data_IF_059421100511
#
_entry.id   IF_059421100511
#
_cell.length_a   1.000
_cell.length_b   1.000
_cell.length_c   1.000
_cell.angle_alpha   90.00
_cell.angle_beta   90.00
_cell.angle_gamma   90.00
#
_symmetry.space_group_name_H-M   'P 1'
#
loop_
_entity.id
_entity.type
_entity.pdbx_description
1 polymer ?
#
# COMPACT_ATOMS: atom_id res chain seq x y z
N UNK A 1 -58.90 -6.47 48.98
CA UNK A 1 -60.19 -5.85 48.12
C UNK A 1 -59.82 -6.22 47.03
N UNK A 2 -60.00 -6.86 46.16
CA UNK A 2 -60.60 -7.61 44.83
C UNK A 2 -59.16 -7.49 43.95
N UNK A 3 -59.27 -8.49 43.18
CA UNK A 3 -58.13 -8.45 42.20
C UNK A 3 -58.19 -7.51 40.94
N UNK A 4 -56.72 -8.02 40.57
CA UNK A 4 -56.43 -7.79 39.11
C UNK A 4 -54.86 -8.39 38.64
N UNK A 5 -55.61 -9.54 37.96
CA UNK A 5 -54.59 -10.11 37.10
C UNK A 5 -53.76 -9.26 36.20
N UNK A 6 -53.09 -9.29 35.56
CA UNK A 6 -52.68 -9.03 34.20
C UNK A 6 -51.09 -9.89 34.22
N UNK A 7 -50.79 -10.92 33.06
CA UNK A 7 -49.89 -11.66 32.94
C UNK A 7 -49.72 -10.74 31.69
N UNK A 8 -48.07 -10.25 31.35
CA UNK A 8 -47.26 -10.09 29.96
C UNK A 8 -46.47 -11.10 29.86
N UNK A 9 -46.05 -12.09 29.20
CA UNK A 9 -45.37 -12.94 28.85
C UNK A 9 -43.89 -12.30 28.33
N UNK A 10 -42.52 -13.10 28.39
CA UNK A 10 -41.75 -13.64 27.44
C UNK A 10 -41.15 -12.24 26.63
N UNK A 11 -39.71 -12.16 26.95
CA UNK A 11 -38.74 -11.58 25.98
C UNK A 11 -38.58 -10.83 24.76
N UNK A 12 -38.34 -9.62 25.27
CA UNK A 12 -38.53 -8.55 24.34
C UNK A 12 -36.77 -7.97 25.06
N UNK A 13 -35.66 -8.48 25.41
CA UNK A 13 -34.61 -7.75 25.28
C UNK A 13 -33.06 -8.47 24.59
N UNK A 14 -33.69 -9.04 23.80
CA UNK A 14 -32.45 -9.88 22.66
C UNK A 14 -32.03 -9.31 21.20
N UNK A 15 -33.24 -8.60 21.15
CA UNK A 15 -32.77 -8.13 19.54
C UNK A 15 -32.39 -7.20 19.43
N UNK A 16 -32.40 -6.03 20.24
CA UNK A 16 -31.32 -4.98 20.27
C UNK A 16 -29.88 -5.08 20.53
N UNK A 17 -29.30 -5.77 21.01
CA UNK A 17 -27.72 -6.54 21.66
C UNK A 17 -27.12 -7.23 20.32
N UNK A 18 -28.62 -7.78 19.38
CA UNK A 18 -27.86 -8.39 18.31
C UNK A 18 -27.28 -7.77 17.40
N UNK A 19 -28.75 -6.63 16.87
CA UNK A 19 -28.48 -5.55 15.84
C UNK A 19 -26.68 -4.68 16.50
N UNK A 20 -27.17 -4.23 17.55
CA UNK A 20 -25.65 -3.51 18.40
C UNK A 20 -23.85 -4.22 18.02
N UNK A 21 -24.19 -5.68 18.10
CA UNK A 21 -23.40 -7.00 17.26
C UNK A 21 -23.01 -6.67 16.21
N UNK A 22 -24.03 -6.94 15.26
CA UNK A 22 -23.71 -7.13 13.58
C UNK A 22 -23.66 -5.51 12.88
N UNK A 23 -23.85 -4.30 13.88
CA UNK A 23 -23.27 -2.63 13.31
C UNK A 23 -21.87 -3.22 13.86
N UNK A 24 -21.56 -3.28 14.98
CA UNK A 24 -19.88 -3.37 15.09
C UNK A 24 -19.19 -4.74 14.58
N UNK A 25 -19.45 -5.44 13.59
CA UNK A 25 -18.90 -6.19 12.91
C UNK A 25 -18.59 -5.51 11.91
N UNK A 26 -19.78 -5.27 10.98
CA UNK A 26 -19.28 -3.81 9.98
C UNK A 26 -18.35 -2.57 10.08
N UNK A 27 -16.93 -2.87 11.07
CA UNK A 27 -16.05 -2.49 11.15
C UNK A 27 -14.87 -3.79 11.11
N UNK A 28 -15.35 -4.67 10.43
CA UNK A 28 -14.31 -5.12 9.91
C UNK A 28 -13.05 -4.59 9.27
N UNK A 29 -12.10 -4.33 10.41
CA UNK A 29 -11.04 -3.92 9.54
C UNK A 29 -10.14 -4.41 8.45
N UNK A 30 -10.78 -3.17 7.21
CA UNK A 30 -10.27 -3.33 5.93
C UNK A 30 -8.54 -2.86 6.24
N UNK A 31 -7.68 -4.56 6.96
CA UNK A 31 -6.30 -4.64 6.77
C UNK A 31 -6.31 -4.80 4.81
N UNK A 32 -5.86 -3.83 4.35
CA UNK A 32 -5.27 -4.20 2.85
C UNK A 32 -4.19 -4.71 3.08
N UNK A 33 -4.32 -6.13 3.34
CA UNK A 33 -2.87 -6.84 3.28
C UNK A 33 -2.62 -6.67 1.78
N UNK A 34 -1.48 -6.07 1.92
CA UNK A 34 -0.38 -5.73 0.60
C UNK A 34 0.29 -7.04 0.90
N UNK A 35 0.21 -8.18 -0.45
CA UNK A 35 1.35 -9.14 -0.35
C UNK A 35 2.70 -8.67 -1.66
N UNK A 36 3.58 -8.90 -1.25
CA UNK A 36 4.62 -7.88 -1.67
C UNK A 36 5.75 -8.99 -2.12
N UNK A 37 6.04 -8.92 -3.55
CA UNK A 37 6.96 -9.50 -4.47
C UNK A 37 7.90 -9.11 -4.71
N UNK A 38 9.64 -9.75 -4.04
CA UNK A 38 10.97 -9.26 -4.66
C UNK A 38 11.53 -9.74 -6.05
N UNK A 39 11.12 -8.82 -6.87
CA UNK A 39 11.95 -9.74 -8.35
C UNK A 39 13.42 -9.37 -8.79
N UNK A 40 13.74 -10.39 -8.64
CA UNK A 40 15.74 -10.26 -8.71
C UNK A 40 16.28 -10.02 -10.21
N UNK A 41 15.48 -10.24 -11.51
CA UNK A 41 15.63 -9.24 -12.41
C UNK A 41 16.12 -7.63 -12.50
N UNK A 42 16.91 -7.49 -13.35
CA UNK A 42 17.02 -5.94 -13.44
C UNK A 42 16.74 -5.46 -14.29
N UNK A 43 15.64 -4.07 -14.77
CA UNK A 43 14.96 -3.42 -15.53
C UNK A 43 15.05 -1.84 -14.98
N UNK A 44 14.64 -1.09 -15.94
CA UNK A 44 14.11 0.46 -16.26
C UNK A 44 12.85 0.32 -15.37
N UNK A 45 12.79 1.41 -14.87
CA UNK A 45 11.52 1.89 -14.26
C UNK A 45 10.25 1.67 -14.50
N UNK A 46 10.53 1.79 -15.92
CA UNK A 46 9.04 1.57 -17.43
C UNK A 46 8.96 -0.13 -17.49
N UNK A 47 9.79 -0.75 -17.55
CA UNK A 47 9.54 -2.24 -17.91
C UNK A 47 9.17 -3.03 -16.78
N UNK A 48 9.70 -2.60 -15.14
CA UNK A 48 9.69 -3.32 -13.87
C UNK A 48 7.97 -2.88 -13.75
N UNK A 49 7.69 -1.88 -13.97
CA UNK A 49 6.32 -1.38 -14.24
C UNK A 49 5.27 -2.67 -15.03
N UNK A 50 5.71 -2.76 -16.29
CA UNK A 50 4.95 -3.40 -17.00
C UNK A 50 5.29 -4.89 -16.46
N UNK A 51 6.37 -5.58 -16.08
CA UNK A 51 6.44 -6.89 -15.59
C UNK A 51 5.63 -6.99 -14.11
N UNK A 52 5.34 -6.08 -13.65
CA UNK A 52 4.29 -5.92 -12.57
C UNK A 52 2.76 -6.12 -12.88
N UNK A 53 2.41 -5.40 -14.07
CA UNK A 53 0.77 -5.13 -14.17
C UNK A 53 0.81 -6.46 -14.98
N UNK A 54 1.87 -7.29 -15.62
CA UNK A 54 1.63 -8.48 -16.72
C UNK A 54 1.76 -9.81 -15.39
N UNK A 55 1.94 -9.86 -13.99
CA UNK A 55 2.03 -10.85 -13.61
C UNK A 55 1.68 -10.44 -12.08
N UNK A 56 1.46 -9.27 -11.81
CA UNK A 56 0.87 -8.65 -10.24
C UNK A 56 -0.04 -7.88 -10.59
N UNK A 57 -0.34 -6.86 -9.61
CA UNK A 57 -1.30 -5.89 -9.45
C UNK A 57 0.11 -4.43 -10.08
N UNK A 58 0.61 -4.19 -9.69
CA UNK A 58 1.73 -3.24 -10.00
C UNK A 58 3.04 -2.67 -9.58
N UNK A 59 3.62 -2.32 -9.50
CA UNK A 59 4.90 -1.58 -8.56
C UNK A 59 4.81 -1.25 -7.21
N UNK A 60 5.27 -2.20 -6.68
CA UNK A 60 4.96 -1.92 -5.10
C UNK A 60 4.62 -0.48 -4.47
N UNK A 61 3.31 0.11 -3.61
CA UNK A 61 3.37 0.99 -2.69
C UNK A 61 4.06 1.16 -1.59
N UNK A 62 5.37 0.78 -1.45
CA UNK A 62 5.81 1.06 0.03
C UNK A 62 5.80 1.71 0.97
N UNK A 63 4.72 1.68 2.18
CA UNK A 63 4.61 2.55 3.28
C UNK A 63 5.01 2.51 4.26
N UNK A 64 5.48 1.14 4.92
CA UNK A 64 6.25 0.57 6.19
C UNK A 64 7.23 -0.23 5.88
N UNK A 65 8.34 0.54 6.71
CA UNK A 65 9.41 0.21 6.58
C UNK A 65 9.33 -0.91 7.26
N UNK A 66 8.55 -1.55 8.42
CA UNK A 66 8.08 -2.45 9.03
C UNK A 66 7.93 -3.56 7.92
N UNK A 67 7.30 -3.80 6.63
CA UNK A 67 7.21 -4.95 5.98
C UNK A 67 8.75 -4.59 4.89
N UNK A 68 9.13 -3.43 4.59
CA UNK A 68 10.61 -3.23 3.88
C UNK A 68 11.48 -4.07 4.87
N UNK A 69 11.50 -4.12 5.96
CA UNK A 69 12.64 -4.74 6.71
C UNK A 69 12.18 -6.23 6.93
N UNK A 70 10.96 -6.71 6.61
CA UNK A 70 10.87 -8.25 6.44
C UNK A 70 11.02 -8.72 5.62
N UNK A 71 11.39 -8.02 4.21
CA UNK A 71 11.48 -8.22 2.87
C UNK A 71 13.15 -8.08 3.03
N UNK A 72 13.60 -7.51 3.57
CA UNK A 72 15.12 -7.24 3.11
C UNK A 72 15.60 -8.38 4.34
N UNK A 73 14.92 -8.70 5.49
CA UNK A 73 15.93 -10.04 6.21
C UNK A 73 15.65 -11.05 5.53
N UNK A 74 14.69 -11.45 4.94
CA UNK A 74 14.23 -12.34 3.69
C UNK A 74 15.34 -12.49 2.60
N UNK A 75 15.35 -10.93 1.77
CA UNK A 75 16.46 -11.49 0.83
C UNK A 75 17.90 -11.16 1.17
N UNK A 76 18.54 -11.32 2.42
CA UNK A 76 19.84 -11.75 2.81
C UNK A 76 20.67 -10.39 2.36
N UNK A 77 20.24 -9.34 1.58
CA UNK A 77 20.68 -8.30 1.56
C UNK A 77 20.28 -6.91 1.36
N UNK A 78 20.87 -5.97 1.72
CA UNK A 78 20.26 -4.83 1.36
C UNK A 78 20.19 -4.47 -0.09
N UNK A 79 19.01 -4.25 -0.59
CA UNK A 79 18.71 -4.81 -2.08
C UNK A 79 18.56 -3.13 -2.53
N UNK A 80 18.98 -2.36 -3.71
CA UNK A 80 18.21 -1.29 -4.00
C UNK A 80 16.80 -2.00 -4.96
N UNK A 81 15.85 -1.53 -4.83
CA UNK A 81 14.57 -2.16 -5.50
C UNK A 81 13.50 -0.19 -6.32
N UNK A 82 13.06 -0.70 -7.32
CA UNK A 82 12.01 0.04 -7.83
C UNK A 82 10.69 -0.19 -7.19
N UNK A 83 10.33 1.04 -6.92
CA UNK A 83 9.12 0.84 -6.34
C UNK A 83 7.91 2.14 -7.23
N UNK A 84 6.70 2.06 -6.57
CA UNK A 84 5.60 2.47 -8.21
C UNK A 84 5.34 4.38 -7.60
N UNK A 85 6.25 4.91 -7.20
CA UNK A 85 6.23 6.11 -6.79
C UNK A 85 7.30 6.76 -8.16
N UNK A 86 6.54 7.87 -8.93
CA UNK A 86 7.15 8.77 -10.12
C UNK A 86 6.97 10.31 -9.90
N UNK A 87 7.27 10.48 -10.94
CA UNK A 87 6.62 11.80 -10.76
C UNK A 87 6.88 12.27 -12.45
N UNK A 88 6.39 13.35 -13.09
CA UNK A 88 6.10 13.83 -14.07
C UNK A 88 7.63 14.84 -14.55
N UNK A 89 8.20 15.20 -15.70
CA UNK A 89 9.16 16.09 -15.48
C UNK A 89 8.83 17.59 -14.91
N UNK A 90 9.52 18.23 -14.23
CA UNK A 90 9.44 19.22 -14.23
C UNK A 90 9.94 19.87 -12.54
N UNK A 91 11.52 19.66 -12.50
CA UNK A 91 12.12 20.10 -11.61
C UNK A 91 11.46 20.33 -9.69
N UNK A 92 11.67 21.47 -9.44
CA UNK A 92 11.01 22.08 -8.16
C UNK A 92 9.50 21.93 -8.45
N UNK A 93 9.09 22.08 -9.12
CA UNK A 93 7.17 21.95 -9.47
C UNK A 93 6.84 20.63 -9.71
N UNK A 94 7.49 19.47 -9.77
CA UNK A 94 7.48 17.98 -9.73
C UNK A 94 6.76 17.46 -8.59
N UNK A 95 5.46 16.82 -9.15
CA UNK A 95 4.26 16.26 -8.29
C UNK A 95 4.55 14.66 -8.29
N UNK A 96 4.36 14.31 -7.21
CA UNK A 96 4.50 12.28 -7.10
C UNK A 96 3.45 11.73 -6.94
N UNK A 97 3.53 10.36 -7.83
CA UNK A 97 2.39 10.43 -7.88
C UNK A 97 2.63 8.39 -7.74
N UNK A 98 1.90 7.67 -7.01
CA UNK A 98 1.89 6.12 -7.57
C UNK A 98 1.24 5.63 -8.10
N UNK A 99 2.12 4.79 -9.04
CA UNK A 99 2.12 3.87 -10.57
C UNK A 99 0.27 3.47 -10.72
N UNK A 100 -0.16 3.20 -9.27
CA UNK A 100 -1.72 2.46 -9.16
C UNK A 100 -2.49 3.49 -9.44
N UNK A 101 -3.61 3.46 -10.50
CA UNK A 101 -4.47 4.38 -10.39
C UNK A 101 -4.92 4.67 -8.93
N UNK A 102 -5.71 5.90 -8.61
CA UNK A 102 -6.58 5.81 -7.87
C UNK A 102 -5.64 6.32 -6.09
N UNK A 103 -4.62 5.78 -5.96
CA UNK A 103 -3.72 6.13 -4.96
C UNK A 103 -3.16 7.56 -4.69
N UNK A 104 -3.18 8.16 -3.80
CA UNK A 104 -2.91 9.41 -3.19
C UNK A 104 -1.53 9.73 -3.04
N UNK A 105 -0.60 10.15 -3.15
CA UNK A 105 0.60 10.15 -2.36
C UNK A 105 0.54 11.16 -1.40
N UNK A 106 0.85 11.12 -0.51
CA UNK A 106 0.58 12.19 1.38
C UNK A 106 2.14 12.46 1.71
N UNK A 107 2.20 14.16 1.48
CA UNK A 107 3.76 14.37 1.72
C UNK A 107 4.21 13.75 3.25
N UNK A 108 3.21 13.66 4.34
CA UNK A 108 3.36 13.39 5.44
C UNK A 108 3.12 11.90 5.83
N UNK A 109 4.07 11.06 4.21
CA UNK A 109 3.93 10.15 4.74
C UNK A 109 4.76 9.40 3.88
N UNK A 110 6.07 9.99 4.35
CA UNK A 110 7.59 10.11 3.79
C UNK A 110 8.48 9.01 4.03
N UNK A 111 9.02 8.35 3.37
CA UNK A 111 9.84 6.99 3.65
C UNK A 111 11.46 8.09 2.71
N UNK A 112 11.18 9.36 2.68
CA UNK A 112 12.06 10.32 1.83
C UNK A 112 14.27 10.11 2.63
N UNK A 113 15.16 9.72 1.53
CA UNK A 113 16.20 9.79 2.56
C UNK A 113 16.82 11.35 2.92
N UNK A 114 18.04 11.73 3.89
CA UNK A 114 17.94 12.17 4.09
C UNK A 114 18.68 13.61 2.80
N UNK A 115 17.93 14.71 2.39
CA UNK A 115 18.69 15.52 1.49
C UNK A 115 17.65 15.17 -0.11
N UNK A 116 16.86 14.10 0.48
CA UNK A 116 15.77 14.08 -1.28
C UNK A 116 14.42 14.49 -1.13
N UNK A 117 13.90 14.22 -1.95
CA UNK A 117 14.46 14.10 -2.97
C UNK A 117 15.33 15.04 -3.99
N UNK A 118 16.30 14.66 -4.59
CA UNK A 118 17.58 16.25 -4.81
C UNK A 118 17.42 16.67 -6.55
N UNK A 119 16.96 15.54 -7.54
CA UNK A 119 16.85 15.94 -8.70
C UNK A 119 18.35 16.51 -8.80
N UNK A 120 19.54 15.25 -9.20
CA UNK A 120 20.61 15.29 -9.46
C UNK A 120 20.78 16.40 -10.88
N UNK A 121 22.07 16.09 -11.34
CA UNK A 121 22.22 17.08 -12.93
C UNK A 121 21.21 16.61 -13.85
N UNK A 122 20.75 15.16 -14.00
CA UNK A 122 19.64 14.53 -14.70
C UNK A 122 18.72 14.37 -14.23
N UNK A 123 17.31 14.39 -15.05
CA UNK A 123 16.21 14.66 -13.97
C UNK A 123 15.90 13.28 -13.48
N UNK A 124 15.70 12.77 -12.15
CA UNK A 124 15.30 11.76 -11.37
C UNK A 124 14.04 11.61 -10.97
N UNK A 125 13.00 11.03 -12.02
CA UNK A 125 11.59 11.25 -11.85
C UNK A 125 11.19 9.97 -11.52
N UNK A 126 11.82 8.87 -10.56
CA UNK A 126 11.23 7.45 -10.56
C UNK A 126 12.13 7.22 -9.13
N UNK A 127 11.49 6.39 -8.60
CA UNK A 127 12.04 6.11 -6.98
C UNK A 127 12.45 4.54 -6.83
N UNK A 128 13.62 4.67 -6.08
CA UNK A 128 14.12 3.43 -5.59
C UNK A 128 14.07 3.50 -4.13
N UNK A 129 14.02 2.22 -3.50
CA UNK A 129 14.00 1.87 -1.79
C UNK A 129 15.55 1.36 -2.12
N UNK A 130 15.89 1.35 -0.98
CA UNK A 130 17.09 0.85 0.24
C UNK A 130 16.59 0.55 1.53
N UNK A 131 17.60 1.80 2.25
CA UNK A 131 16.95 1.92 3.31
C UNK A 131 15.78 2.72 3.67
N UNK A 132 15.78 3.81 2.63
CA UNK A 132 15.16 4.96 2.54
C UNK A 132 14.58 5.20 0.83
N UNK A 133 13.52 5.97 0.89
CA UNK A 133 13.85 6.28 -0.83
C UNK A 133 14.80 7.28 -0.95
N UNK A 134 14.74 7.19 -2.34
CA UNK A 134 15.85 8.20 -3.23
C UNK A 134 14.79 8.00 -4.65
N UNK A 135 15.06 9.48 -4.91
CA UNK A 135 15.15 9.48 -6.83
C UNK A 135 16.00 9.27 -7.24
N UNK A 136 16.02 8.71 -8.50
CA UNK A 136 16.69 8.06 -9.51
C UNK A 136 16.76 8.03 -10.52
N UNK A 137 17.11 7.96 -12.08
CA UNK A 137 16.76 8.42 -13.00
C UNK A 137 16.52 6.73 -13.63
N UNK A 138 14.95 6.69 -14.10
CA UNK A 138 14.04 6.09 -14.46
C UNK A 138 14.88 4.73 -15.89
N UNK A 139 16.16 5.29 -16.47
CA UNK A 139 16.15 4.37 -17.17
C UNK A 139 17.22 3.14 -16.65
N UNK A 140 17.87 3.51 -15.21
CA UNK A 140 18.40 2.50 -14.63
C UNK A 140 17.73 1.18 -14.56
N UNK A 141 18.84 -0.13 -14.33
CA UNK A 141 18.10 -0.99 -14.44
C UNK A 141 18.14 -1.52 -13.30
N UNK A 142 17.12 -1.73 -12.02
CA UNK A 142 17.27 -2.05 -10.58
C UNK A 142 16.95 -3.42 -10.70
N UNK A 143 16.68 -4.14 -9.33
CA UNK A 143 15.36 -5.22 -9.22
C UNK A 143 13.92 -4.19 -8.54
N UNK A 144 13.23 -5.42 -8.40
CA UNK A 144 11.75 -4.24 -7.85
C UNK A 144 10.80 -5.31 -7.26
N UNK A 145 9.70 -4.19 -6.65
CA UNK A 145 8.83 -4.89 -6.10
C UNK A 145 7.63 -5.02 -6.45
N UNK A 146 6.99 -5.95 -6.69
CA UNK A 146 5.78 -6.27 -7.59
C UNK A 146 4.54 -6.01 -6.19
N UNK A 147 3.19 -5.53 -6.26
CA UNK A 147 2.79 -6.19 -5.40
C UNK A 147 1.47 -6.62 -5.79
N UNK A 148 0.45 -7.27 -5.20
CA UNK A 148 -0.96 -7.65 -5.05
C UNK A 148 -2.23 -7.25 -4.20
N UNK A 149 -2.71 -6.34 -4.92
CA UNK A 149 -3.27 -5.64 -4.07
C UNK A 149 -4.82 -6.65 -4.39
N UNK A 150 -5.26 -7.21 -2.77
CA UNK A 150 -6.92 -7.55 -3.09
C UNK A 150 -7.51 -6.80 -2.87
N UNK A 151 -8.05 -5.87 -3.90
CA UNK A 151 -9.32 -5.77 -3.48
C UNK A 151 -10.67 -6.65 -2.89
N UNK A 152 -10.34 -6.92 -1.81
CA UNK A 152 -11.86 -7.90 -1.16
C UNK A 152 -13.35 -7.26 -1.66
N UNK A 153 -13.43 -7.54 -3.15
CA UNK A 153 -14.56 -7.13 -4.07
C UNK A 153 -14.76 -8.03 -5.24
N UNK A 154 -14.29 -9.17 -5.05
CA UNK A 154 -14.92 -10.61 -5.75
C UNK A 154 -14.71 -11.48 -5.53
N UNK A 155 -15.22 -12.11 -4.36
CA UNK A 155 -15.46 -13.56 -4.11
C UNK A 155 -16.66 -13.84 -5.68
N UNK A 156 -16.31 -14.80 -6.50
CA UNK A 156 -16.86 -15.02 -7.46
C UNK A 156 -17.80 -16.55 -7.07
#
# INVERSE_FOLDING_TARGET
MKEKSFSCDRATMQWSLFLLLLMGQCVFITCQLYEYHFIKEQMSWDEARAYCRENYTDLAKVFDLTDMRRLQDSAQSQTEAWIGLYSEPGGANRRWHWSLSGEEYTENKTCWGAGEPNDQPYPENCVMTSMAWIDFPCTYTLQFICYDGESMWTVK
#
